data_IF_373632059763
#
_entry.id   IF_373632059763
#
_cell.length_a   1.000
_cell.length_b   1.000
_cell.length_c   1.000
_cell.angle_alpha   90.00
_cell.angle_beta   90.00
_cell.angle_gamma   90.00
#
_symmetry.space_group_name_H-M   'P 1'
#
loop_
_entity.id
_entity.type
_entity.pdbx_description
1 polymer ?
#
# COMPACT_ATOMS: atom_id res chain seq x y z
N UNK A 1 -17.72 -11.03 -13.82
CA UNK A 1 -17.90 -9.92 -12.59
C UNK A 1 -17.53 -10.53 -11.13
N UNK A 2 -16.50 -10.96 -10.62
CA UNK A 2 -16.45 -11.94 -9.55
C UNK A 2 -16.95 -11.34 -8.33
N UNK A 3 -18.01 -11.83 -7.77
CA UNK A 3 -18.86 -11.22 -6.32
C UNK A 3 -17.82 -10.34 -5.47
N UNK A 4 -16.77 -10.52 -5.88
CA UNK A 4 -15.31 -9.50 -4.56
C UNK A 4 -15.05 -8.34 -5.36
N UNK A 5 -15.69 -8.38 -6.75
CA UNK A 5 -15.14 -6.86 -7.04
C UNK A 5 -16.81 -5.99 -7.10
N UNK A 6 -17.84 -6.84 -7.11
CA UNK A 6 -18.87 -6.01 -6.60
C UNK A 6 -19.16 -5.42 -5.17
N UNK A 7 -18.65 -6.32 -4.03
CA UNK A 7 -18.50 -6.06 -2.57
C UNK A 7 -17.79 -4.87 -2.43
N UNK A 8 -16.69 -4.67 -2.76
CA UNK A 8 -15.33 -3.52 -3.31
C UNK A 8 -15.82 -2.37 -3.61
N UNK A 9 -16.85 -2.26 -4.95
CA UNK A 9 -17.29 -1.18 -5.31
C UNK A 9 -18.07 -0.78 -4.26
N UNK A 10 -19.09 -1.78 -3.80
CA UNK A 10 -20.01 -1.13 -3.00
C UNK A 10 -19.37 -0.51 -1.44
N UNK A 11 -18.15 -0.95 -1.44
CA UNK A 11 -17.38 -0.73 0.36
C UNK A 11 -16.85 0.65 0.17
N UNK A 12 -16.25 0.94 -1.63
CA UNK A 12 -15.73 2.26 -2.25
C UNK A 12 -16.49 3.25 -2.30
N UNK A 13 -17.77 3.17 -2.24
CA UNK A 13 -18.83 3.59 -2.94
C UNK A 13 -19.46 4.01 -1.25
N UNK A 14 -19.61 3.04 -0.36
CA UNK A 14 -20.15 3.69 1.42
C UNK A 14 -19.21 4.54 1.51
N UNK A 15 -17.87 4.59 1.06
CA UNK A 15 -16.96 5.55 1.72
C UNK A 15 -16.72 7.05 1.47
N UNK A 16 -16.95 7.11 0.06
CA UNK A 16 -17.25 7.95 -0.93
C UNK A 16 -18.16 8.86 -0.34
N UNK A 17 -19.94 8.25 -0.37
CA UNK A 17 -20.66 8.81 0.67
C UNK A 17 -20.57 9.41 1.37
N UNK A 18 -19.77 8.99 2.04
CA UNK A 18 -19.27 9.46 4.11
C UNK A 18 -18.72 11.18 4.03
N UNK A 19 -17.97 10.99 2.78
CA UNK A 19 -17.07 12.06 2.28
C UNK A 19 -18.06 12.94 1.43
N UNK A 20 -19.10 13.22 0.83
CA UNK A 20 -19.85 14.18 0.34
C UNK A 20 -20.23 14.96 0.95
N UNK A 21 -20.20 16.02 0.72
CA UNK A 21 -20.08 16.97 1.26
C UNK A 21 -19.19 17.95 1.59
N UNK A 22 -17.72 17.37 2.92
CA UNK A 22 -17.03 17.89 3.30
C UNK A 22 -15.75 17.65 2.18
N UNK A 23 -15.91 16.85 1.25
CA UNK A 23 -14.38 16.52 0.84
C UNK A 23 -14.82 16.83 -0.46
N UNK A 24 -13.98 17.13 -1.55
CA UNK A 24 -14.25 17.18 -3.36
C UNK A 24 -13.84 15.57 -3.74
N UNK A 25 -14.30 15.57 -4.36
CA UNK A 25 -14.30 14.25 -5.69
C UNK A 25 -12.65 13.64 -5.55
N UNK A 26 -11.96 14.97 -6.15
CA UNK A 26 -10.24 14.49 -6.23
C UNK A 26 -10.14 14.15 -5.24
N UNK A 27 -10.14 14.61 -3.73
CA UNK A 27 -9.57 14.18 -2.30
C UNK A 27 -10.32 12.62 -1.96
N UNK A 28 -11.29 12.14 -2.58
CA UNK A 28 -12.06 10.67 -2.18
C UNK A 28 -11.02 9.95 -1.92
N UNK A 29 -10.10 9.70 -3.14
CA UNK A 29 -9.13 8.68 -3.01
C UNK A 29 -8.15 8.98 -2.46
N UNK A 30 -7.22 9.94 -2.03
CA UNK A 30 -6.39 10.09 -1.02
C UNK A 30 -6.67 9.98 0.46
N UNK A 31 -8.04 9.38 0.70
CA UNK A 31 -8.87 9.05 2.17
C UNK A 31 -8.81 7.77 1.84
N UNK A 32 -9.58 7.18 1.01
CA UNK A 32 -9.67 5.45 0.84
C UNK A 32 -8.68 5.16 0.63
N UNK A 33 -8.15 5.25 -0.25
CA UNK A 33 -7.00 4.37 -0.51
C UNK A 33 -5.59 3.76 0.91
N UNK A 34 -5.07 4.99 1.99
CA UNK A 34 -4.65 4.23 2.88
C UNK A 34 -5.42 3.91 4.33
N UNK A 35 -6.88 4.21 3.89
CA UNK A 35 -7.53 3.32 5.11
C UNK A 35 -7.88 2.24 4.42
N UNK A 36 -7.93 1.60 3.33
CA UNK A 36 -7.65 0.60 2.20
C UNK A 36 -6.58 -0.30 2.87
N UNK A 37 -5.28 0.34 2.62
CA UNK A 37 -3.43 -0.32 2.56
C UNK A 37 -4.16 -0.66 4.22
N UNK A 38 -4.22 0.00 5.28
CA UNK A 38 -4.33 -0.17 6.80
C UNK A 38 -4.72 -1.48 6.85
N UNK A 39 -5.93 -1.19 6.58
CA UNK A 39 -7.57 -2.41 6.74
C UNK A 39 -6.86 -3.65 5.89
N UNK A 40 -6.05 -3.68 5.01
CA UNK A 40 -5.05 -5.05 4.24
C UNK A 40 -4.12 -5.51 5.19
N UNK A 41 -2.35 -4.93 5.41
CA UNK A 41 -1.78 -4.53 6.25
C UNK A 41 -2.30 -5.14 7.94
N UNK A 42 -3.43 -5.35 8.19
CA UNK A 42 -4.29 -5.18 9.66
C UNK A 42 -4.81 -6.98 9.60
N UNK A 43 -5.23 -7.38 8.04
CA UNK A 43 -5.62 -8.89 8.01
C UNK A 43 -4.69 -9.65 7.65
N UNK A 44 -3.94 -9.22 7.16
CA UNK A 44 -2.72 -9.59 6.76
C UNK A 44 -1.49 -10.04 7.85
N UNK A 45 -1.37 -9.00 9.26
CA UNK A 45 -0.76 -9.12 10.48
C UNK A 45 -1.32 -9.90 11.21
N UNK A 46 -2.93 -9.76 11.21
CA UNK A 46 -3.66 -10.33 12.37
C UNK A 46 -3.25 -11.95 12.66
N UNK A 47 -2.65 -12.98 12.00
CA UNK A 47 -2.63 -14.36 12.33
C UNK A 47 -1.23 -14.05 13.41
N UNK A 48 -0.09 -13.30 12.63
CA UNK A 48 1.55 -13.24 13.70
C UNK A 48 1.21 -12.18 14.68
N UNK A 49 0.61 -11.36 14.89
CA UNK A 49 0.24 -10.22 15.59
C UNK A 49 0.81 -10.13 17.40
N UNK A 50 -0.13 -11.74 17.54
CA UNK A 50 0.55 -12.20 19.26
C UNK A 50 2.08 -12.30 19.24
N UNK A 51 2.45 -13.23 18.84
CA UNK A 51 3.74 -13.68 18.32
C UNK A 51 4.86 -12.41 17.86
N UNK A 52 4.58 -11.24 17.14
CA UNK A 52 5.24 -9.99 17.18
C UNK A 52 4.94 -9.04 18.57
N UNK A 53 4.20 -8.96 19.22
CA UNK A 53 4.06 -8.26 20.68
C UNK A 53 4.90 -8.96 21.48
N UNK A 54 4.98 -10.34 21.75
CA UNK A 54 5.32 -11.06 22.43
C UNK A 54 6.54 -10.74 22.63
N UNK A 55 7.45 -10.68 21.52
CA UNK A 55 8.74 -10.52 20.80
C UNK A 55 8.72 -9.03 21.16
N UNK A 56 7.96 -8.00 20.50
CA UNK A 56 8.49 -7.07 21.13
C UNK A 56 8.79 -6.78 22.59
N UNK A 57 8.05 -7.40 23.74
CA UNK A 57 8.06 -7.04 24.93
C UNK A 57 9.71 -7.79 25.07
N UNK A 58 9.89 -8.72 24.48
CA UNK A 58 11.35 -8.99 25.00
C UNK A 58 12.20 -8.53 24.47
N UNK A 59 12.08 -8.07 23.10
CA UNK A 59 13.81 -6.92 22.73
C UNK A 59 13.88 -6.13 23.46
N UNK A 60 12.28 -5.18 23.77
CA UNK A 60 12.71 -3.94 24.65
C UNK A 60 13.64 -3.98 25.84
N UNK A 61 13.81 -5.29 26.55
CA UNK A 61 14.80 -5.22 27.04
C UNK A 61 15.93 -5.69 27.18
N UNK A 62 16.33 -5.81 25.81
CA UNK A 62 17.62 -6.48 25.53
C UNK A 62 18.67 -5.34 25.25
N UNK A 63 18.10 -4.00 25.28
CA UNK A 63 19.32 -2.78 24.86
C UNK A 63 20.18 -3.41 23.48
N UNK A 64 19.38 -3.45 22.73
CA UNK A 64 20.05 -4.29 20.98
C UNK A 64 19.66 -3.01 20.06
N UNK A 65 20.78 -2.66 19.37
CA UNK A 65 20.62 -1.41 18.50
C UNK A 65 19.40 -1.71 17.76
N UNK A 66 18.47 -0.74 16.89
CA UNK A 66 17.20 -0.98 16.22
C UNK A 66 17.18 -2.16 15.12
N UNK A 67 18.11 -1.65 14.33
CA UNK A 67 18.13 -2.51 13.28
C UNK A 67 18.25 -4.30 13.74
N UNK A 68 18.63 -4.41 14.84
CA UNK A 68 18.59 -6.22 15.45
C UNK A 68 17.16 -6.15 15.62
N UNK A 69 16.51 -4.85 16.30
CA UNK A 69 15.48 -5.73 16.87
C UNK A 69 14.31 -5.37 16.11
N UNK A 70 14.76 -4.66 15.01
CA UNK A 70 13.67 -4.65 13.54
C UNK A 70 13.99 -5.98 13.12
N UNK A 71 14.86 -6.59 13.03
CA UNK A 71 15.20 -8.08 12.08
C UNK A 71 14.24 -9.21 13.38
N UNK A 72 13.93 -9.15 14.35
CA UNK A 72 13.85 -9.70 15.32
C UNK A 72 12.12 -9.89 15.51
N UNK A 73 11.92 -8.72 14.92
CA UNK A 73 10.19 -8.35 14.86
C UNK A 73 9.78 -9.00 13.59
N UNK A 74 10.06 -8.47 12.73
CA UNK A 74 9.95 -9.06 11.12
C UNK A 74 9.99 -10.50 10.92
N UNK A 75 11.22 -11.54 11.73
CA UNK A 75 10.96 -12.94 11.94
C UNK A 75 9.79 -13.35 12.54
N UNK A 76 9.40 -12.58 13.70
CA UNK A 76 7.92 -12.38 14.74
C UNK A 76 6.82 -12.77 13.80
N UNK A 77 6.44 -12.13 13.21
CA UNK A 77 5.82 -11.43 12.32
C UNK A 77 5.69 -12.75 11.25
N UNK A 78 5.80 -13.54 11.12
CA UNK A 78 5.85 -15.09 10.07
C UNK A 78 6.61 -15.05 8.58
N UNK A 79 7.42 -13.70 8.73
CA UNK A 79 8.23 -13.71 7.10
C UNK A 79 7.44 -13.02 6.65
N UNK A 80 6.76 -11.80 7.20
CA UNK A 80 5.81 -10.33 6.62
C UNK A 80 7.22 -9.47 6.86
N UNK A 81 7.16 -8.64 5.36
CA UNK A 81 8.03 -7.94 5.46
C UNK A 81 8.12 -6.26 6.05
N UNK A 82 6.81 -6.83 7.14
CA UNK A 82 6.53 -5.28 7.70
C UNK A 82 6.24 -5.71 9.38
N UNK A 83 5.77 -5.14 10.52
CA UNK A 83 5.21 -5.51 11.77
C UNK A 83 4.38 -4.27 12.12
N UNK A 84 3.76 -4.65 13.20
CA UNK A 84 3.34 -3.26 13.95
C UNK A 84 3.18 -3.45 15.50
N UNK A 85 4.35 -2.77 16.49
CA UNK A 85 4.25 -3.24 18.22
C UNK A 85 2.89 -2.84 18.62
N UNK A 86 1.87 -1.93 18.24
CA UNK A 86 0.81 -1.93 18.94
C UNK A 86 -0.11 -2.38 19.59
N UNK A 87 -0.40 -2.65 20.74
CA UNK A 87 -1.79 -3.19 21.79
C UNK A 87 -3.26 -2.82 21.10
N UNK A 88 -2.67 -1.70 20.13
CA UNK A 88 -4.77 -1.54 19.56
C UNK A 88 -4.48 -1.96 18.09
N UNK A 89 -6.22 -2.08 17.44
CA UNK A 89 -6.33 -2.68 16.28
C UNK A 89 -7.39 -1.54 16.14
N UNK A 90 -7.92 -1.75 14.80
CA UNK A 90 -8.70 -0.46 14.21
C UNK A 90 -10.38 -1.15 14.87
N UNK A 91 -10.45 -2.12 15.23
CA UNK A 91 -11.58 -2.54 16.26
C UNK A 91 -11.70 -2.25 17.44
N UNK A 92 -10.51 -1.97 18.39
CA UNK A 92 -10.22 -1.41 19.77
C UNK A 92 -10.47 0.22 19.73
N UNK A 93 -10.47 0.61 18.22
CA UNK A 93 -10.17 2.27 18.51
C UNK A 93 -11.61 2.55 18.44
N UNK A 94 -11.52 3.70 20.22
CA UNK A 94 -13.30 4.02 20.22
C UNK A 94 -13.15 5.31 19.85
N UNK A 95 -14.39 6.11 19.81
CA UNK A 95 -14.69 7.42 19.22
C UNK A 95 -13.83 8.46 20.15
N UNK A 96 -14.02 8.12 21.54
CA UNK A 96 -13.06 9.42 22.19
C UNK A 96 -11.46 9.16 21.55
N UNK A 97 -10.58 10.11 21.61
CA UNK A 97 -9.53 10.68 20.90
C UNK A 97 -8.95 9.58 19.80
N UNK A 98 -10.11 9.75 18.78
CA UNK A 98 -9.61 8.55 17.65
C UNK A 98 -8.58 9.12 16.98
N UNK A 99 -8.54 10.35 17.02
CA UNK A 99 -7.16 11.24 16.25
C UNK A 99 -5.99 10.56 16.37
N UNK A 100 -5.57 10.93 17.79
CA UNK A 100 -4.28 10.35 18.68
C UNK A 100 -4.38 9.12 18.72
N UNK A 101 -5.28 8.42 18.92
CA UNK A 101 -5.15 6.76 18.74
C UNK A 101 -4.84 6.07 17.62
N UNK A 102 -5.47 6.51 16.39
CA UNK A 102 -5.57 6.08 15.21
C UNK A 102 -3.80 6.59 14.86
N UNK A 103 -3.33 7.98 15.09
CA UNK A 103 -2.40 8.11 14.57
C UNK A 103 -0.73 7.41 15.56
N UNK A 104 -1.28 7.41 17.01
CA UNK A 104 -0.20 6.45 17.30
C UNK A 104 -0.25 4.91 16.93
N UNK A 105 -1.40 4.71 16.23
CA UNK A 105 -1.24 3.18 15.87
C UNK A 105 -0.73 3.04 14.76
N UNK A 106 -0.97 3.97 13.51
CA UNK A 106 0.18 4.01 12.60
C UNK A 106 1.50 4.28 12.79
N UNK A 107 2.26 5.12 14.07
CA UNK A 107 3.38 5.43 14.37
C UNK A 107 3.90 4.16 14.91
N UNK A 108 3.23 3.04 15.07
CA UNK A 108 3.46 1.32 16.34
C UNK A 108 4.10 1.06 14.71
N UNK A 109 3.36 1.53 13.48
CA UNK A 109 4.14 0.55 12.04
C UNK A 109 5.60 0.11 12.10
N UNK A 110 6.22 -0.90 11.55
CA UNK A 110 7.10 -0.92 10.92
C UNK A 110 7.85 0.57 9.97
N UNK A 111 8.79 1.19 9.97
CA UNK A 111 9.51 1.84 9.32
C UNK A 111 9.14 2.26 7.90
N UNK A 112 9.32 1.10 7.19
CA UNK A 112 8.65 1.32 6.04
C UNK A 112 7.23 1.38 5.59
N UNK A 113 6.40 0.78 6.26
CA UNK A 113 5.16 0.79 6.33
C UNK A 113 5.35 2.43 6.78
N UNK A 114 5.34 3.12 7.77
CA UNK A 114 5.41 4.33 7.98
C UNK A 114 5.34 5.18 6.91
N UNK A 115 6.65 5.19 6.08
CA UNK A 115 6.75 5.86 5.02
C UNK A 115 5.61 5.87 3.94
N UNK A 116 4.83 5.09 4.04
CA UNK A 116 3.64 4.61 2.77
C UNK A 116 3.00 5.93 3.51
N UNK A 117 2.91 5.45 4.45
CA UNK A 117 1.37 6.40 4.77
C UNK A 117 1.54 7.89 4.87
N UNK A 118 3.25 8.31 5.19
CA UNK A 118 3.55 9.79 5.63
C UNK A 118 3.34 10.23 3.90
N UNK A 119 3.76 9.71 2.88
CA UNK A 119 3.47 9.44 1.07
C UNK A 119 1.97 9.66 0.75
N UNK A 120 0.78 9.18 1.15
CA UNK A 120 -0.49 9.60 1.15
C UNK A 120 -0.72 11.05 1.69
N UNK A 121 -0.04 11.35 2.69
CA UNK A 121 -0.06 12.21 3.68
C UNK A 121 -1.36 12.21 4.48
N UNK A 122 -1.30 10.77 4.85
CA UNK A 122 -2.74 10.67 5.69
C UNK A 122 -2.86 11.31 6.85
N UNK A 123 -2.10 11.65 7.75
CA UNK A 123 -1.84 12.27 8.90
C UNK A 123 -2.59 13.56 8.73
N UNK A 124 -2.47 14.53 7.27
CA UNK A 124 -3.34 15.68 7.05
C UNK A 124 -4.56 15.41 7.22
N UNK A 125 -5.21 14.17 6.27
CA UNK A 125 -6.70 13.85 5.92
C UNK A 125 -7.03 13.38 7.84
N UNK A 126 -6.24 12.60 8.19
CA UNK A 126 -6.99 12.11 9.48
C UNK A 126 -7.30 13.52 10.69
N UNK A 127 -6.91 14.35 10.24
CA UNK A 127 -6.76 15.97 10.84
C UNK A 127 -8.22 16.39 10.50
N UNK A 128 -8.05 16.19 8.79
CA UNK A 128 -9.69 17.09 8.52
C UNK A 128 -10.82 16.63 8.66
N UNK A 129 -10.61 14.72 8.74
CA UNK A 129 -11.51 13.90 8.89
C UNK A 129 -12.29 14.07 10.13
N UNK A 130 -11.54 14.51 11.34
CA UNK A 130 -11.88 14.61 12.58
C UNK A 130 -12.20 15.69 12.46
N UNK A 131 -11.88 17.08 12.08
CA UNK A 131 -12.73 18.48 12.19
C UNK A 131 -13.85 17.88 11.48
N UNK A 132 -14.08 17.29 10.59
CA UNK A 132 -15.57 17.34 9.97
C UNK A 132 -15.71 15.86 10.66
N UNK A 133 -16.18 15.66 12.30
CA UNK A 133 -16.67 14.46 13.03
C UNK A 133 -17.04 13.10 11.91
N UNK A 134 -16.03 13.02 10.89
CA UNK A 134 -16.30 12.04 9.87
C UNK A 134 -15.50 10.71 10.38
N UNK A 135 -13.87 10.88 10.97
CA UNK A 135 -13.07 9.59 11.23
C UNK A 135 -13.16 8.72 11.43
N UNK A 136 -14.46 8.83 12.94
CA UNK A 136 -14.95 7.77 13.62
C UNK A 136 -15.88 6.61 13.01
N UNK A 137 -16.93 7.20 11.59
CA UNK A 137 -17.91 6.43 11.35
C UNK A 137 -16.78 5.76 9.94
N UNK A 138 -15.86 6.72 9.62
CA UNK A 138 -14.91 5.90 8.30
C UNK A 138 -14.06 4.71 9.01
N UNK A 139 -13.77 4.77 10.09
CA UNK A 139 -13.29 3.78 10.66
C UNK A 139 -14.23 2.33 11.17
N UNK A 140 -14.85 2.93 11.34
CA UNK A 140 -16.18 2.32 11.37
C UNK A 140 -16.77 1.49 10.43
N UNK A 141 -16.50 1.20 9.43
CA UNK A 141 -17.23 1.10 8.09
C UNK A 141 -15.72 -0.06 7.77
N UNK A 142 -14.08 0.61 7.81
CA UNK A 142 -12.92 -0.12 7.56
C UNK A 142 -12.44 -1.01 8.47
N UNK A 143 -13.18 -1.41 9.62
CA UNK A 143 -12.63 -2.72 10.80
C UNK A 143 -13.83 -3.07 10.00
N UNK A 144 -15.03 -3.53 9.48
CA UNK A 144 -15.55 -4.34 8.70
C UNK A 144 -15.45 -5.47 8.22
N UNK A 145 -14.78 -5.06 7.31
CA UNK A 145 -14.35 -5.38 5.86
C UNK A 145 -13.37 -6.10 5.72
N UNK A 146 -13.39 -7.43 5.48
CA UNK A 146 -13.09 -8.56 5.16
C UNK A 146 -11.53 -8.08 3.79
N UNK A 147 -10.34 -8.17 4.37
CA UNK A 147 -9.52 -7.73 2.73
C UNK A 147 -8.25 -9.22 3.50
N UNK A 148 -8.72 -9.92 4.28
CA UNK A 148 -7.88 -11.13 4.77
C UNK A 148 -7.40 -11.84 3.21
N UNK A 149 -5.78 -12.04 3.16
CA UNK A 149 -5.77 -13.22 2.35
C UNK A 149 -7.15 -14.48 1.78
N UNK A 150 -7.51 -14.70 2.53
CA UNK A 150 -8.87 -15.71 2.53
C UNK A 150 -9.86 -15.08 2.04
N UNK A 151 -10.19 -13.97 1.65
CA UNK A 151 -11.23 -13.26 1.50
C UNK A 151 -10.98 -12.87 -0.13
N UNK A 152 -9.62 -12.31 -0.44
CA UNK A 152 -8.78 -11.45 -1.13
C UNK A 152 -7.69 -12.17 -1.28
N UNK A 153 -7.39 -12.43 -2.45
CA UNK A 153 -6.19 -13.02 -2.87
C UNK A 153 -5.34 -11.73 -3.32
N UNK A 154 -3.96 -11.94 -3.03
CA UNK A 154 -2.64 -10.92 -3.29
C UNK A 154 -3.05 -10.26 -4.55
N UNK A 155 -3.07 -11.29 -5.77
CA UNK A 155 -3.65 -11.03 -6.64
C UNK A 155 -4.48 -10.12 -7.21
N UNK A 156 -6.03 -10.57 -6.35
CA UNK A 156 -6.92 -9.57 -6.66
C UNK A 156 -7.28 -8.56 -6.09
N UNK A 157 -6.22 -8.73 -4.57
CA UNK A 157 -5.68 -7.37 -4.43
C UNK A 157 -5.03 -6.38 -5.06
N UNK A 158 -4.23 -6.35 -5.21
CA UNK A 158 -3.27 -5.99 -6.73
C UNK A 158 -4.37 -5.21 -7.67
N UNK A 159 -4.96 -6.11 -8.21
CA UNK A 159 -6.53 -5.21 -9.39
C UNK A 159 -7.37 -4.47 -8.78
N UNK A 160 -7.42 -4.65 -7.34
CA UNK A 160 -8.78 -3.74 -6.50
C UNK A 160 -7.94 -2.97 -6.27
N UNK A 161 -6.41 -2.92 -5.97
CA UNK A 161 -5.84 -1.20 -5.88
C UNK A 161 -5.54 -0.30 -7.27
N UNK A 162 -5.30 -1.36 -8.13
CA UNK A 162 -5.25 -0.89 -9.71
C UNK A 162 -6.80 -0.14 -9.97
N UNK A 163 -7.46 -0.65 -10.02
CA UNK A 163 -8.67 -0.26 -10.14
C UNK A 163 -9.26 0.76 -9.02
N UNK A 164 -8.88 0.92 -8.18
CA UNK A 164 -9.19 2.29 -7.25
C UNK A 164 -8.32 2.99 -7.44
N UNK A 165 -7.26 3.00 -8.01
CA UNK A 165 -6.38 4.16 -8.77
C UNK A 165 -7.06 4.49 -9.79
N UNK A 166 -7.02 3.72 -10.92
CA UNK A 166 -7.57 3.93 -12.20
C UNK A 166 -8.68 5.51 -12.39
N UNK A 167 -10.06 4.84 -11.36
CA UNK A 167 -11.12 5.43 -10.78
C UNK A 167 -10.70 6.70 -10.06
N UNK A 168 -9.29 7.13 -9.02
CA UNK A 168 -9.15 8.22 -8.68
C UNK A 168 -8.79 9.20 -9.86
N UNK A 169 -7.99 8.60 -10.53
CA UNK A 169 -7.21 9.20 -11.61
C UNK A 169 -7.92 9.94 -12.33
N UNK A 170 -8.81 9.21 -12.90
CA UNK A 170 -10.52 9.89 -13.93
C UNK A 170 -10.97 10.60 -12.88
N UNK A 171 -11.36 10.70 -12.03
CA UNK A 171 -12.17 11.26 -11.25
C UNK A 171 -11.05 13.35 -10.80
N UNK A 172 -9.95 12.86 -11.06
CA UNK A 172 -9.28 14.03 -10.70
C UNK A 172 -8.86 15.13 -11.79
N UNK A 173 -9.31 14.51 -12.75
CA UNK A 173 -8.84 14.93 -14.46
C UNK A 173 -9.43 16.46 -14.24
N UNK A 174 -10.26 17.12 -13.68
CA UNK A 174 -11.00 18.65 -13.51
C UNK A 174 -9.58 19.34 -12.60
N UNK A 175 -8.66 18.62 -11.96
CA UNK A 175 -7.89 19.62 -10.78
C UNK A 175 -6.26 19.52 -11.43
N UNK A 176 -5.64 20.14 -12.31
CA UNK A 176 -4.30 20.28 -12.75
C UNK A 176 -3.15 20.77 -11.44
N UNK A 177 -2.96 19.71 -11.07
CA UNK A 177 -1.75 19.81 -9.92
C UNK A 177 -2.05 18.65 -8.61
N UNK A 178 -3.20 18.31 -8.18
CA UNK A 178 -3.36 17.40 -7.59
C UNK A 178 -3.58 15.67 -7.85
N UNK A 179 -2.22 15.28 -8.55
CA UNK A 179 -2.13 13.99 -9.59
C UNK A 179 -1.33 13.17 -8.65
N UNK A 180 -1.75 12.13 -8.21
CA UNK A 180 -0.81 11.20 -8.10
C UNK A 180 -0.24 10.21 -8.94
N UNK A 181 1.39 10.72 -8.52
CA UNK A 181 2.38 9.98 -10.23
C UNK A 181 2.31 8.71 -10.24
N UNK A 182 2.18 8.09 -10.93
CA UNK A 182 2.19 6.42 -11.54
C UNK A 182 3.21 5.57 -10.37
N UNK A 183 3.97 6.80 -10.41
CA UNK A 183 5.26 6.01 -9.47
C UNK A 183 5.38 6.09 -8.21
N UNK A 184 4.00 6.31 -7.79
CA UNK A 184 3.93 6.67 -6.51
C UNK A 184 3.00 5.31 -6.00
N UNK A 185 1.83 5.41 -6.75
CA UNK A 185 1.04 4.34 -6.87
C UNK A 185 1.65 2.72 -7.41
N UNK A 186 2.86 2.88 -8.25
CA UNK A 186 3.99 1.87 -8.12
C UNK A 186 4.37 1.05 -6.85
N UNK A 187 4.91 2.10 -5.84
CA UNK A 187 5.52 1.84 -4.95
C UNK A 187 4.37 1.05 -3.97
N UNK A 188 2.94 1.79 -4.05
CA UNK A 188 1.73 0.78 -3.19
C UNK A 188 1.48 -0.62 -3.83
N UNK A 189 1.92 -1.09 -5.28
CA UNK A 189 1.31 -2.04 -5.78
C UNK A 189 3.03 -2.89 -5.17
N UNK A 190 4.34 -2.33 -5.72
CA UNK A 190 5.32 -2.70 -4.36
C UNK A 190 4.86 -3.25 -3.31
N UNK A 191 4.80 -2.47 -1.94
CA UNK A 191 4.53 -2.95 -0.79
C UNK A 191 3.08 -3.89 -0.47
N UNK A 192 2.05 -4.26 -2.09
CA UNK A 192 1.20 -4.63 -1.71
C UNK A 192 1.48 -6.34 -2.38
N UNK A 193 2.62 -6.43 -3.41
CA UNK A 193 2.91 -7.79 -4.11
C UNK A 193 4.08 -8.32 -3.64
N UNK A 194 5.22 -7.70 -2.79
CA UNK A 194 6.02 -8.44 -2.05
C UNK A 194 5.83 -9.13 -0.56
N UNK A 195 4.75 -9.34 -0.50
CA UNK A 195 4.35 -10.17 0.77
C UNK A 195 4.42 -11.55 1.23
N UNK A 196 4.34 -12.37 0.04
CA UNK A 196 3.95 -13.58 -0.79
C UNK A 196 4.62 -13.83 -1.62
N UNK A 197 5.96 -13.68 -2.30
CA UNK A 197 6.38 -14.81 -3.45
C UNK A 197 7.58 -14.49 -3.57
N UNK A 198 8.73 -15.27 -3.40
CA UNK A 198 10.03 -15.24 -3.82
C UNK A 198 10.04 -16.39 -5.16
N UNK A 199 9.21 -17.23 -5.07
CA UNK A 199 9.02 -17.86 -6.11
C UNK A 199 8.52 -17.43 -7.81
N UNK A 200 7.80 -16.34 -7.42
CA UNK A 200 7.29 -15.96 -8.93
C UNK A 200 8.42 -15.35 -9.83
N UNK A 201 8.97 -14.49 -8.82
CA UNK A 201 10.03 -13.78 -9.32
C UNK A 201 11.77 -14.13 -9.78
N UNK A 202 11.79 -15.90 -9.65
CA UNK A 202 12.62 -16.66 -10.10
C UNK A 202 12.52 -17.69 -11.22
N UNK A 203 11.87 -17.04 -12.14
CA UNK A 203 11.64 -17.63 -13.27
C UNK A 203 12.78 -16.93 -13.98
N UNK A 204 13.62 -16.75 -14.48
CA UNK A 204 14.44 -16.45 -15.43
C UNK A 204 13.88 -16.47 -16.95
N UNK A 205 13.35 -14.98 -17.42
CA UNK A 205 13.05 -15.06 -18.65
C UNK A 205 12.35 -14.17 -19.05
N UNK A 206 11.82 -12.91 -18.15
CA UNK A 206 11.21 -11.74 -19.03
C UNK A 206 11.53 -10.81 -18.54
N UNK A 207 13.17 -10.44 -18.97
CA UNK A 207 13.49 -9.10 -19.14
C UNK A 207 12.48 -8.31 -20.14
N UNK A 208 11.78 -7.50 -20.01
CA UNK A 208 10.91 -6.60 -20.92
C UNK A 208 12.07 -5.78 -22.19
N UNK A 209 11.73 -6.08 -23.48
CA UNK A 209 12.78 -5.60 -24.63
C UNK A 209 12.09 -4.26 -24.57
N UNK A 210 13.82 -3.57 -24.52
CA UNK A 210 14.04 -2.15 -24.47
C UNK A 210 13.81 -1.90 -25.35
N UNK A 211 12.94 -0.57 -25.29
CA UNK A 211 12.13 -0.13 -26.41
C UNK A 211 13.18 1.36 -26.91
N UNK A 212 14.04 0.70 -27.99
CA UNK A 212 14.96 1.40 -28.43
C UNK A 212 14.14 1.62 -29.81
N UNK A 213 14.78 3.22 -29.80
CA UNK A 213 13.78 3.40 -31.25
C UNK A 213 14.72 2.85 -32.34
N UNK A 214 14.03 2.34 -33.79
CA UNK A 214 14.70 2.19 -34.69
C UNK A 214 15.57 2.51 -35.73
N UNK A 215 17.04 2.43 -35.40
CA UNK A 215 17.73 2.49 -36.75
C UNK A 215 17.35 2.54 -37.98
N UNK A 216 17.11 3.28 -39.20
CA UNK A 216 17.35 3.04 -40.78
C UNK A 216 18.14 2.28 -40.83
N UNK A 217 17.84 1.50 -41.71
CA UNK A 217 19.24 0.49 -42.36
C UNK A 217 19.93 1.32 -43.17
N UNK A 218 21.22 0.88 -43.14
CA UNK A 218 22.41 1.41 -43.31
C UNK A 218 22.41 1.30 -45.20
N UNK A 219 22.49 2.04 -45.85
CA UNK A 219 23.06 1.91 -46.85
C UNK A 219 24.17 2.83 -47.83
N UNK A 220 25.04 2.35 -47.59
CA UNK A 220 26.47 3.42 -48.37
C UNK A 220 28.15 3.09 -47.98
N UNK A 221 28.44 2.13 -48.50
CA UNK A 221 30.39 2.07 -48.42
C UNK A 221 30.68 1.43 -49.40
N UNK A 222 31.26 2.40 -50.84
CA UNK A 222 32.02 1.96 -51.80
C UNK A 222 33.24 2.20 -51.03
N UNK A 223 33.77 0.38 -51.51
CA UNK A 223 35.52 0.26 -52.29
C UNK A 223 36.64 0.41 -51.79
N UNK A 224 37.29 -0.42 -51.06
CA UNK A 224 38.69 0.22 -51.32
C UNK A 224 40.06 -0.24 -50.50
N UNK A 225 40.28 -1.69 -50.55
CA UNK A 225 41.24 -1.84 -50.00
C UNK A 225 41.97 -2.22 -48.83
N UNK A 226 42.65 -3.21 -47.88
CA UNK A 226 43.98 -4.09 -48.70
C UNK A 226 43.65 -5.13 -47.44
N UNK A 227 44.21 -6.37 -47.99
CA UNK A 227 44.92 -7.54 -47.52
C UNK A 227 44.43 -8.31 -46.02
N UNK A 228 44.52 -9.14 -46.56
CA UNK A 228 44.53 -10.46 -45.32
C UNK A 228 46.10 -10.80 -45.19
N UNK A 229 46.14 -11.38 -43.52
CA UNK A 229 47.02 -12.41 -43.61
C UNK A 229 47.26 -12.75 -42.23
N UNK A 230 46.31 -13.97 -41.82
CA UNK A 230 47.15 -15.56 -41.18
C UNK A 230 45.55 -16.46 -41.34
#
# INVERSE_FOLDING_TARGET
>A
MTQTTNNLAAYTWSLADLLRGDFKQSQYGRVILPFTLLRRLECVLAPGKDAVLAEYEKVRQMNLPEQAQEKMLLRASGGLSFFNTSKMDLARLGESDIKDNLESYIRDFSKDAREIFEYFKFGEFIGQLNDANLLYKIVQKVRIMDLSPKAISNHEMGLVFEELIRRFAESSNETAGEHFTPRDIVRLTTALVFMEDDDALTRPGLSAPSMTPPQAPAAFCPRGWNTCMS
#
